data_IF_861033960184
#
_entry.id   IF_861033960184
#
_cell.length_a   1.000
_cell.length_b   1.000
_cell.length_c   1.000
_cell.angle_alpha   90.00
_cell.angle_beta   90.00
_cell.angle_gamma   90.00
#
_symmetry.space_group_name_H-M   'P 1'
#
loop_
_entity.id
_entity.type
_entity.pdbx_description
1 polymer ?
#
# COMPACT_ATOMS: atom_id res chain seq x y z
N UNK A 1 21.14 16.09 -0.38
CA UNK A 1 20.36 17.19 -0.39
C UNK A 1 19.26 16.59 -0.74
N UNK A 2 18.08 17.08 0.12
CA UNK A 2 17.24 16.34 0.02
C UNK A 2 16.13 17.12 -1.33
N UNK A 3 15.77 16.57 -2.68
CA UNK A 3 15.06 17.25 -3.34
C UNK A 3 13.64 17.44 -2.61
N UNK A 4 13.45 19.12 -2.74
CA UNK A 4 12.49 19.83 -2.59
C UNK A 4 10.88 18.95 -2.93
N UNK A 5 10.70 17.90 -2.39
CA UNK A 5 9.49 16.93 -2.91
C UNK A 5 8.64 17.45 -1.66
N UNK A 6 7.87 18.29 -1.56
CA UNK A 6 6.71 19.00 -0.27
C UNK A 6 6.04 18.25 0.00
N UNK A 7 5.71 18.28 1.57
CA UNK A 7 4.92 17.39 1.58
C UNK A 7 3.62 17.79 1.30
N UNK A 8 2.78 16.52 0.05
CA UNK A 8 1.67 16.82 0.17
C UNK A 8 0.60 17.85 0.94
N UNK A 9 -0.60 18.73 0.84
CA UNK A 9 -1.32 19.23 2.06
C UNK A 9 -2.54 18.09 2.52
N UNK A 10 -2.54 16.91 1.45
CA UNK A 10 -3.65 15.81 2.16
C UNK A 10 -2.94 14.69 0.87
N UNK A 11 -3.34 13.40 1.59
CA UNK A 11 -3.23 11.93 0.87
C UNK A 11 -4.48 11.49 0.39
N UNK A 12 -5.06 11.01 -0.44
CA UNK A 12 -6.13 10.50 -0.87
C UNK A 12 -5.91 8.70 -1.00
N UNK A 13 -6.76 8.43 -0.52
CA UNK A 13 -6.94 6.65 -0.50
C UNK A 13 -7.93 6.45 -1.30
N UNK A 14 -7.87 5.19 -2.29
CA UNK A 14 -8.51 4.53 -2.60
C UNK A 14 -9.13 3.10 -1.93
N UNK A 15 -10.68 3.10 -1.66
CA UNK A 15 -10.51 1.71 -0.75
C UNK A 15 -12.04 1.17 -1.73
N UNK A 16 -12.54 -0.06 -1.63
CA UNK A 16 -13.09 -1.17 -1.84
C UNK A 16 -13.62 -2.42 -1.08
N UNK A 17 -14.80 -2.86 -1.20
CA UNK A 17 -15.22 -4.11 0.03
C UNK A 17 -13.95 -5.48 -0.64
N UNK A 18 -13.56 -5.45 -1.40
CA UNK A 18 -12.48 -6.90 -1.18
C UNK A 18 -10.78 -6.11 -1.23
N UNK A 19 -10.72 -5.17 -1.17
CA UNK A 19 -9.28 -4.42 -0.60
C UNK A 19 -8.66 -5.67 0.21
N UNK A 20 -6.99 -5.36 0.50
CA UNK A 20 -7.04 -6.45 1.29
C UNK A 20 -5.87 -5.68 2.73
N UNK A 21 -6.99 -4.06 3.20
CA UNK A 21 -6.82 -3.50 4.04
C UNK A 21 -7.78 -3.24 4.87
N UNK A 22 -8.24 -3.39 6.02
CA UNK A 22 -8.86 -3.31 6.80
C UNK A 22 -9.54 -1.46 6.74
N UNK A 23 -10.95 -1.68 6.92
CA UNK A 23 -11.53 0.03 6.98
C UNK A 23 -12.78 -0.47 7.68
N UNK A 24 -12.88 1.10 8.67
CA UNK A 24 -13.66 1.40 9.02
C UNK A 24 -14.87 1.69 9.04
N UNK A 25 -14.86 2.08 7.21
CA UNK A 25 -15.78 3.28 7.03
C UNK A 25 -16.59 1.89 5.59
N UNK A 26 -16.30 0.75 6.13
CA UNK A 26 -16.86 -0.46 5.47
C UNK A 26 -17.88 -1.36 6.76
N UNK A 27 -18.92 -1.18 6.11
CA UNK A 27 -20.20 -2.04 7.11
C UNK A 27 -19.58 -3.42 7.47
N UNK A 28 -20.19 -3.92 8.85
CA UNK A 28 -19.70 -5.26 8.52
C UNK A 28 -20.11 -6.30 7.61
N UNK A 29 -21.06 -6.26 7.06
CA UNK A 29 -22.14 -6.75 5.38
C UNK A 29 -21.43 -6.70 4.84
N UNK A 30 -20.17 -5.87 4.72
CA UNK A 30 -19.47 -5.98 3.02
C UNK A 30 -18.36 -7.02 3.27
N UNK A 31 -17.71 -7.16 4.44
CA UNK A 31 -16.47 -7.61 4.88
C UNK A 31 -16.30 -9.09 5.60
N UNK A 32 -17.46 -10.34 4.46
CA UNK A 32 -17.61 -11.74 5.39
C UNK A 32 -16.62 -12.39 6.04
N UNK A 33 -15.06 -12.14 5.00
CA UNK A 33 -13.48 -12.95 5.95
C UNK A 33 -13.40 -11.95 6.95
N UNK A 34 -13.94 -11.27 7.08
CA UNK A 34 -12.94 -9.95 8.11
C UNK A 34 -13.97 -10.46 9.99
N UNK A 35 -14.66 -11.01 10.08
CA UNK A 35 -15.63 -11.22 10.79
C UNK A 35 -15.10 -12.47 12.16
N UNK A 36 -15.08 -13.26 11.37
CA UNK A 36 -15.23 -14.22 12.36
C UNK A 36 -13.25 -14.34 12.79
N UNK A 37 -12.41 -13.65 12.14
CA UNK A 37 -11.42 -14.13 12.88
C UNK A 37 -10.88 -13.01 13.75
N UNK A 38 -10.48 -12.73 14.63
CA UNK A 38 -10.16 -11.85 15.61
C UNK A 38 -9.08 -10.95 15.18
N UNK A 39 -7.92 -11.86 14.59
CA UNK A 39 -7.03 -11.19 13.61
C UNK A 39 -7.29 -10.44 12.06
N UNK A 40 -8.22 -10.13 11.95
CA UNK A 40 -8.92 -9.18 11.04
C UNK A 40 -9.74 -8.08 11.77
N UNK A 41 -10.05 -7.95 12.59
CA UNK A 41 -10.69 -7.03 13.59
C UNK A 41 -9.88 -5.83 13.10
N UNK A 42 -10.50 -4.31 12.87
CA UNK A 42 -9.99 -3.06 13.09
C UNK A 42 -9.85 -2.74 14.05
N UNK A 43 -8.96 -2.14 14.59
CA UNK A 43 -8.47 -1.66 15.86
C UNK A 43 -9.00 -0.11 15.84
N UNK A 44 -10.38 0.08 17.29
CA UNK A 44 -10.90 0.84 17.34
C UNK A 44 -10.69 2.74 16.60
N UNK A 45 -9.59 2.85 16.94
CA UNK A 45 -8.72 4.27 16.46
C UNK A 45 -8.65 4.58 15.60
N UNK A 46 -8.04 3.21 14.03
CA UNK A 46 -8.23 2.93 13.13
C UNK A 46 -8.90 3.64 12.12
N UNK A 47 -8.61 4.01 10.92
CA UNK A 47 -9.67 4.03 9.71
C UNK A 47 -9.14 2.79 8.60
N UNK A 48 -8.27 2.86 8.71
CA UNK A 48 -7.12 1.69 8.04
C UNK A 48 -6.53 1.00 8.42
N UNK A 49 -6.29 -0.37 8.53
CA UNK A 49 -5.22 -1.07 8.84
C UNK A 49 -4.55 -2.26 7.80
N UNK A 50 -3.68 -2.39 7.70
CA UNK A 50 -2.54 -3.90 7.11
C UNK A 50 -3.12 -4.71 7.95
N UNK A 51 -3.51 -5.85 7.02
CA UNK A 51 -3.87 -7.15 7.64
C UNK A 51 -2.56 -7.61 8.75
N UNK A 52 -1.16 -7.36 7.58
CA UNK A 52 0.46 -7.67 8.33
C UNK A 52 0.76 -6.84 9.28
N UNK A 53 1.05 -7.08 10.44
CA UNK A 53 1.77 -6.37 11.09
C UNK A 53 3.27 -5.63 10.64
N UNK A 54 3.09 -4.25 10.66
CA UNK A 54 4.19 -3.46 10.24
C UNK A 54 5.43 -4.08 11.47
N UNK A 55 6.23 -4.62 10.92
CA UNK A 55 7.90 -4.75 11.36
C UNK A 55 8.39 -4.03 10.64
N UNK A 56 9.53 -2.94 11.09
CA UNK A 56 10.35 -1.54 10.77
C UNK A 56 11.67 -2.49 10.22
N UNK A 57 12.11 -3.42 10.99
CA UNK A 57 12.98 -4.10 10.64
C UNK A 57 12.78 -5.43 9.70
N UNK A 58 11.85 -6.07 9.38
CA UNK A 58 11.66 -6.47 8.27
C UNK A 58 10.86 -6.56 7.11
N UNK A 59 10.01 -5.36 7.36
CA UNK A 59 9.03 -4.32 6.48
C UNK A 59 9.95 -2.95 5.42
N UNK A 60 10.80 -2.48 6.26
CA UNK A 60 11.62 -1.38 5.67
C UNK A 60 12.80 -1.94 4.26
N UNK A 61 12.33 -2.91 4.04
CA UNK A 61 12.90 -3.59 2.88
C UNK A 61 13.05 -2.88 1.57
N UNK A 62 13.94 -2.98 0.60
CA UNK A 62 13.51 -2.88 -1.05
C UNK A 62 12.60 -3.76 -0.92
N UNK A 63 12.73 -5.09 -0.93
CA UNK A 63 12.04 -6.30 -1.07
C UNK A 63 10.57 -6.32 -1.29
N UNK A 64 10.07 -5.46 0.37
CA UNK A 64 8.82 -5.66 1.04
C UNK A 64 8.04 -4.12 0.26
N UNK A 65 8.92 -3.26 0.07
CA UNK A 65 8.31 -1.92 -0.71
C UNK A 65 8.13 -2.16 -2.09
N UNK A 66 9.14 -2.64 -2.97
CA UNK A 66 9.13 -3.20 -4.29
C UNK A 66 8.10 -4.40 -4.35
N UNK A 67 7.91 -5.04 -3.44
CA UNK A 67 6.72 -5.95 -3.73
C UNK A 67 5.22 -5.56 -3.41
N UNK A 68 4.98 -4.67 -2.91
CA UNK A 68 3.61 -4.22 -2.37
C UNK A 68 2.94 -3.00 -3.18
N UNK A 69 3.99 -2.36 -4.18
CA UNK A 69 3.79 -1.58 -5.32
C UNK A 69 3.61 -2.61 -6.63
N UNK A 70 3.85 -4.03 -6.50
CA UNK A 70 3.74 -4.93 -7.50
C UNK A 70 2.21 -5.68 -7.13
N UNK A 71 1.46 -4.63 -8.31
CA UNK A 71 -0.33 -5.03 -8.25
C UNK A 71 -0.52 -6.61 -8.02
N UNK A 72 0.02 -7.32 -8.41
CA UNK A 72 -0.27 -8.50 -8.24
C UNK A 72 0.16 -9.91 -7.94
N UNK A 73 1.16 -9.38 -6.96
CA UNK A 73 1.83 -10.20 -5.82
C UNK A 73 1.07 -9.99 -4.77
N UNK A 74 0.28 -11.08 -4.70
CA UNK A 74 -1.17 -11.65 -3.37
C UNK A 74 -0.11 -12.67 -2.74
N UNK A 75 0.89 -13.06 -2.48
CA UNK A 75 1.33 -13.68 -1.41
C UNK A 75 1.94 -13.17 -0.21
N UNK A 76 1.70 -13.30 0.78
CA UNK A 76 2.25 -12.13 1.90
C UNK A 76 1.48 -11.04 2.01
N UNK A 77 0.47 -10.78 2.41
CA UNK A 77 -0.33 -9.53 3.15
C UNK A 77 0.79 -8.29 3.29
N UNK A 78 0.51 -7.14 2.82
CA UNK A 78 1.48 -6.47 2.65
C UNK A 78 0.97 -5.58 4.14
N UNK A 79 2.41 -4.82 4.93
CA UNK A 79 2.35 -3.86 5.90
C UNK A 79 2.38 -2.79 5.59
N UNK A 80 1.41 -2.54 4.72
CA UNK A 80 1.97 -1.28 3.78
C UNK A 80 0.52 -0.79 3.18
N UNK A 81 -0.05 0.44 3.13
CA UNK A 81 -1.26 0.88 2.80
C UNK A 81 -0.56 2.03 1.77
N UNK A 82 -1.37 1.88 0.53
CA UNK A 82 -1.26 2.39 -0.62
C UNK A 82 -2.25 3.96 -0.33
N UNK A 83 -1.19 5.24 -0.66
CA UNK A 83 -2.15 6.50 -0.79
C UNK A 83 -1.58 7.54 -2.41
N UNK A 84 -2.31 8.43 -2.03
CA UNK A 84 -2.18 9.32 -3.52
C UNK A 84 -1.85 10.60 -3.22
N UNK A 85 -0.89 10.87 -3.69
CA UNK A 85 -0.55 12.82 -3.52
C UNK A 85 -1.54 14.07 -4.09
N UNK A 86 -2.15 12.83 -4.75
CA UNK A 86 -3.68 13.79 -5.89
C UNK A 86 -4.93 12.99 -5.56
N UNK A 87 -6.11 13.88 -5.56
CA UNK A 87 -7.71 13.47 -5.85
C UNK A 87 -7.65 12.63 -7.06
N UNK A 88 -6.91 13.41 -8.22
CA UNK A 88 -6.99 12.85 -9.89
C UNK A 88 -6.59 11.27 -9.63
N UNK A 89 -5.54 10.90 -8.97
CA UNK A 89 -4.86 9.57 -8.72
C UNK A 89 -5.50 8.90 -8.55
N UNK A 90 -6.17 9.10 -7.08
CA UNK A 90 -7.38 8.28 -6.44
C UNK A 90 -8.36 8.19 -7.07
N UNK A 91 -9.07 9.27 -7.73
CA UNK A 91 -10.42 8.70 -8.71
C UNK A 91 -10.04 7.92 -9.60
N UNK A 92 -9.04 8.23 -10.76
CA UNK A 92 -8.35 7.19 -11.72
C UNK A 92 -8.35 5.82 -11.17
N UNK A 93 -7.81 5.79 -9.85
CA UNK A 93 -7.71 4.16 -8.93
C UNK A 93 -9.65 3.74 -8.89
N UNK A 94 -9.83 4.69 -8.58
CA UNK A 94 -10.92 4.47 -7.96
C UNK A 94 -12.46 3.48 -9.15
N UNK A 95 -12.57 4.69 -10.72
CA UNK A 95 -12.70 4.19 -11.66
C UNK A 95 -11.98 3.01 -12.18
N UNK A 96 -10.73 2.11 -12.27
CA UNK A 96 -10.41 1.48 -12.72
C UNK A 96 -10.83 0.14 -11.60
N UNK A 97 -11.07 0.66 -10.10
CA UNK A 97 -11.77 -0.92 -9.06
C UNK A 97 -13.37 -1.14 -9.36
N UNK A 98 -13.86 -0.19 -9.86
CA UNK A 98 -15.15 0.04 -10.64
C UNK A 98 -15.42 -0.61 -11.86
N UNK A 99 -14.69 -0.26 -13.07
CA UNK A 99 -15.21 -0.51 -14.01
C UNK A 99 -13.71 -1.64 -15.13
N UNK A 100 -12.48 -1.76 -14.38
CA UNK A 100 -11.47 -2.33 -15.27
C UNK A 100 -11.50 -3.91 -14.18
N UNK A 101 -11.31 -3.93 -13.30
CA UNK A 101 -10.53 -4.36 -12.09
C UNK A 101 -11.76 -6.19 -12.46
N UNK A 102 -10.26 -7.26 -12.65
CA UNK A 102 -10.91 -8.61 -12.17
C UNK A 102 -11.51 -8.64 -11.00
N UNK A 103 -11.20 -7.74 -10.17
CA UNK A 103 -12.44 -7.80 -8.76
C UNK A 103 -12.84 -6.78 -8.85
N UNK A 104 -14.07 -6.31 -9.66
CA UNK A 104 -15.16 -5.40 -9.54
C UNK A 104 -15.10 -4.95 -8.09
N UNK A 105 -15.27 -3.31 -7.86
CA UNK A 105 -15.73 -3.39 -6.15
C UNK A 105 -16.84 -2.22 -6.53
N UNK A 106 -17.61 -2.73 -5.94
CA UNK A 106 -19.37 -2.65 -6.10
C UNK A 106 -19.95 -0.95 -4.92
N UNK A 107 -18.53 -0.84 -4.17
CA UNK A 107 -18.65 0.02 -2.63
C UNK A 107 -17.02 0.90 -2.40
N UNK A 108 -16.87 1.40 -3.60
CA UNK A 108 -15.68 2.43 -3.85
C UNK A 108 -15.75 3.64 -3.31
N UNK A 109 -14.79 4.18 -2.45
CA UNK A 109 -14.68 5.34 -2.13
C UNK A 109 -13.27 5.74 -1.93
N UNK A 110 -13.24 7.13 -1.98
CA UNK A 110 -12.03 7.91 -1.59
C UNK A 110 -12.00 8.50 -0.15
N UNK A 111 -10.71 8.37 0.27
CA UNK A 111 -10.55 8.44 1.59
C UNK A 111 -9.74 9.78 1.55
N UNK A 112 -10.01 11.06 1.85
CA UNK A 112 -9.45 12.33 2.47
C UNK A 112 -8.68 12.56 3.72
N UNK A 113 -7.30 12.03 3.37
CA UNK A 113 -5.93 11.93 5.02
C UNK A 113 -5.62 13.48 5.13
N UNK A 114 -5.38 13.95 6.45
CA UNK A 114 -4.60 14.99 6.87
C UNK A 114 -3.12 14.84 6.92
N UNK A 115 -2.42 15.33 6.04
CA UNK A 115 -0.71 15.28 6.33
C UNK A 115 -0.54 16.59 7.57
N UNK A 116 -1.30 17.35 8.16
CA UNK A 116 -0.94 18.02 9.40
C UNK A 116 0.11 17.67 10.19
N UNK A 117 1.23 18.09 10.56
CA UNK A 117 1.54 17.37 11.68
C UNK A 117 3.30 15.93 11.31
N UNK A 118 2.85 15.85 10.22
CA UNK A 118 3.94 14.97 9.17
C UNK A 118 4.77 15.94 8.98
N UNK A 119 6.52 15.72 9.95
CA UNK A 119 7.62 15.77 9.89
C UNK A 119 8.55 15.29 9.25
N UNK A 120 9.07 15.35 8.17
CA UNK A 120 10.38 14.63 7.64
C UNK A 120 11.28 14.22 8.99
N UNK A 121 11.69 12.61 8.49
CA UNK A 121 12.36 12.25 9.63
C UNK A 121 13.60 11.17 8.88
N UNK A 122 14.37 10.55 9.33
CA UNK A 122 15.20 9.53 8.53
C UNK A 122 15.57 8.57 9.40
N UNK A 123 15.16 7.18 9.13
CA UNK A 123 15.18 5.65 9.74
C UNK A 123 16.78 5.29 9.64
N UNK A 124 17.77 5.81 10.84
CA UNK A 124 19.19 4.93 10.50
C UNK A 124 18.87 3.69 10.70
N UNK A 125 19.82 2.63 9.64
CA UNK A 125 19.61 1.30 9.93
C UNK A 125 20.69 0.87 9.23
N UNK A 126 21.21 -0.21 9.60
CA UNK A 126 22.25 -1.50 8.98
C UNK A 126 21.53 -2.47 7.92
N UNK A 127 22.05 -2.64 7.09
CA UNK A 127 21.99 -4.14 6.16
C UNK A 127 22.88 -4.94 5.48
N UNK A 128 22.24 -6.17 5.89
CA UNK A 128 23.47 -7.16 5.37
C UNK A 128 22.60 -7.85 3.93
N UNK A 129 23.21 -7.58 2.90
CA UNK A 129 22.46 -8.53 1.91
C UNK A 129 23.56 -9.44 1.07
N UNK A 130 22.76 -11.10 1.12
CA UNK A 130 23.44 -11.78 1.11
C UNK A 130 23.28 -12.25 0.05
N UNK A 131 24.18 -12.51 -1.15
CA UNK A 131 24.10 -12.76 -3.00
C UNK A 131 24.70 -14.07 -3.01
N UNK A 132 23.55 -14.78 -3.78
CA UNK A 132 23.85 -16.61 -4.21
C UNK A 132 24.10 -16.07 -5.80
N UNK A 133 25.04 -16.42 -5.93
CA UNK A 133 25.23 -16.79 -7.75
C UNK A 133 25.58 -17.85 -8.02
N UNK A 134 24.37 -18.34 -9.31
CA UNK A 134 24.45 -19.33 -9.92
C UNK A 134 24.61 -19.85 -11.06
N UNK A 135 25.83 -20.24 -11.19
CA UNK A 135 26.41 -20.60 -13.16
C UNK A 135 26.05 -21.31 -13.62
N UNK A 136 25.53 -21.33 -14.84
CA UNK A 136 24.98 -22.50 -15.44
C UNK A 136 26.48 -22.40 -16.28
N UNK A 137 26.82 -23.46 -16.43
CA UNK A 137 28.02 -24.34 -17.55
C UNK A 137 27.39 -25.06 -17.86
N UNK A 138 27.66 -24.80 -19.09
CA UNK A 138 27.33 -26.03 -20.95
C UNK A 138 26.17 -26.18 -21.05
N UNK A 139 26.29 -27.44 -22.10
CA UNK A 139 24.78 -27.78 -22.38
C UNK A 139 24.16 -28.30 -21.73
N UNK A 140 24.44 -29.02 -20.52
CA UNK A 140 23.89 -30.02 -19.21
C UNK A 140 23.70 -29.15 -18.33
N UNK A 141 23.74 -27.54 -18.11
CA UNK A 141 22.56 -27.40 -17.20
C UNK A 141 23.08 -27.51 -15.92
N UNK A 142 24.12 -27.70 -15.25
CA UNK A 142 24.67 -28.14 -14.25
C UNK A 142 24.97 -26.35 -13.65
N UNK A 143 23.77 -26.41 -12.61
CA UNK A 143 23.87 -24.76 -11.61
C UNK A 143 25.08 -25.76 -10.55
N UNK A 144 26.05 -24.65 -10.69
CA UNK A 144 26.90 -24.51 -9.80
C UNK A 144 26.64 -23.21 -8.80
N UNK A 145 26.33 -23.50 -7.79
CA UNK A 145 26.43 -22.68 -6.50
C UNK A 145 27.09 -22.05 -6.26
N UNK A 146 27.58 -20.76 -6.07
CA UNK A 146 29.03 -20.06 -5.59
C UNK A 146 28.81 -19.66 -4.14
N UNK A 147 29.56 -20.23 -2.91
CA UNK A 147 29.57 -19.43 -1.59
C UNK A 147 28.97 -17.77 -1.74
N UNK A 148 27.58 -17.70 -0.77
CA UNK A 148 27.17 -16.77 -0.69
C UNK A 148 28.11 -15.28 -0.04
N UNK A 149 28.05 -14.52 -1.25
CA UNK A 149 28.41 -13.26 -0.56
C UNK A 149 27.73 -12.36 -0.01
N UNK A 150 28.39 -11.92 1.56
CA UNK A 150 27.57 -10.97 2.40
C UNK A 150 28.67 -9.60 2.40
N UNK A 151 27.39 -8.76 2.00
CA UNK A 151 28.03 -7.18 1.93
C UNK A 151 27.09 -6.86 3.14
N UNK A 152 27.74 -5.38 3.74
CA UNK A 152 26.93 -4.75 4.93
C UNK A 152 27.44 -3.28 4.33
N UNK A 153 25.50 -2.70 4.04
CA UNK A 153 25.70 -0.97 4.61
C UNK A 153 24.82 -0.25 5.35
N UNK A 154 25.39 0.59 5.80
CA UNK A 154 24.59 1.76 6.56
C UNK A 154 23.62 2.47 5.42
N UNK A 155 22.52 2.87 5.72
CA UNK A 155 21.41 3.64 5.07
C UNK A 155 20.66 4.16 5.88
N UNK A 156 20.50 5.49 5.43
CA UNK A 156 19.40 6.27 5.59
C UNK A 156 17.91 6.22 4.73
N UNK A 157 17.10 5.81 5.47
CA UNK A 157 15.81 5.73 4.82
C UNK A 157 14.93 6.77 5.41
N UNK A 158 14.47 7.96 4.12
CA UNK A 158 13.71 8.97 4.51
C UNK A 158 12.57 8.64 4.93
N UNK A 159 11.69 8.97 6.07
CA UNK A 159 10.21 9.02 6.32
C UNK A 159 9.54 10.00 6.79
N UNK A 160 8.20 9.85 7.13
CA UNK A 160 7.70 11.26 7.32
C UNK A 160 7.17 10.88 8.71
N UNK A 161 7.01 10.72 9.63
CA UNK A 161 6.11 10.55 10.81
C UNK A 161 5.40 11.93 11.68
N UNK A 162 4.37 11.36 12.44
CA UNK A 162 3.92 12.57 13.35
C UNK A 162 4.52 13.18 14.18
N UNK A 163 4.50 14.63 14.40
CA UNK A 163 4.92 15.45 15.85
C UNK A 163 4.68 14.64 16.95
N UNK A 164 3.53 14.18 17.42
CA UNK A 164 3.25 12.98 17.95
C UNK A 164 4.55 12.30 18.56
N UNK A 165 4.90 12.06 17.91
CA UNK A 165 6.14 10.66 18.28
C UNK A 165 7.43 11.26 18.81
N UNK A 166 7.65 12.50 18.18
CA UNK A 166 8.85 13.21 18.13
C UNK A 166 9.16 14.41 19.41
N UNK A 167 10.18 14.02 20.10
CA UNK A 167 10.26 14.58 21.59
C UNK A 167 10.23 15.93 21.35
N UNK A 168 10.06 17.10 22.62
CA UNK A 168 10.05 18.45 22.49
C UNK A 168 11.55 18.75 22.23
N UNK A 169 12.75 17.70 22.74
CA UNK A 169 14.43 18.25 22.16
C UNK A 169 14.07 18.32 20.63
N UNK A 170 13.61 17.81 20.44
CA UNK A 170 14.05 16.68 19.10
C UNK A 170 14.90 15.68 18.29
N UNK A 171 15.05 15.00 19.76
CA UNK A 171 15.68 13.70 20.24
C UNK A 171 15.52 12.87 19.20
N UNK A 172 16.69 11.71 18.98
CA UNK A 172 16.21 10.55 18.23
C UNK A 172 15.66 9.74 18.96
N UNK A 173 14.59 8.97 18.24
CA UNK A 173 13.89 8.05 18.35
C UNK A 173 14.03 6.62 18.05
N UNK A 174 13.57 5.72 19.37
CA UNK A 174 13.77 4.01 18.82
C UNK A 174 12.41 3.63 17.88
N UNK A 175 12.70 2.82 17.09
CA UNK A 175 11.04 2.19 16.18
C UNK A 175 10.18 1.62 17.13
N UNK A 176 10.81 1.35 18.78
CA UNK A 176 9.60 1.07 19.83
C UNK A 176 9.10 2.29 20.34
N UNK A 177 9.84 2.91 20.56
CA UNK A 177 9.32 4.29 21.12
C UNK A 177 8.12 5.32 20.17
N UNK A 178 8.59 5.06 18.96
CA UNK A 178 7.36 5.56 17.47
C UNK A 178 6.68 4.67 17.75
N UNK A 179 6.53 3.22 17.72
CA UNK A 179 5.18 2.37 17.97
C UNK A 179 4.23 2.77 19.12
N UNK A 180 5.37 2.38 20.28
CA UNK A 180 4.67 3.10 21.45
C UNK A 180 3.76 4.60 21.49
N UNK A 181 4.36 5.14 20.70
CA UNK A 181 3.76 6.70 20.52
C UNK A 181 2.19 6.73 19.90
N UNK A 182 2.20 5.79 18.89
CA UNK A 182 0.62 5.03 18.15
C UNK A 182 0.91 6.28 17.35
N UNK A 183 1.95 6.96 16.58
CA UNK A 183 1.99 8.02 15.57
C UNK A 183 2.03 6.65 14.61
N UNK A 184 1.51 6.96 13.03
CA UNK A 184 1.60 7.15 11.66
C UNK A 184 3.30 7.28 11.20
N UNK A 185 3.26 6.37 10.64
CA UNK A 185 4.63 6.64 9.77
C UNK A 185 4.36 6.30 8.26
N UNK A 186 4.99 6.90 7.41
CA UNK A 186 5.01 6.81 5.66
C UNK A 186 6.06 7.25 5.36
N UNK A 187 5.93 6.26 4.02
CA UNK A 187 7.12 6.61 3.14
C UNK A 187 6.59 7.05 1.84
N UNK A 188 7.31 8.25 1.39
CA UNK A 188 7.53 8.59 -0.02
C UNK A 188 7.96 7.78 -1.55
N UNK A 189 7.87 7.43 -2.08
CA UNK A 189 8.24 6.88 -3.39
C UNK A 189 8.97 6.90 -4.02
N UNK A 190 8.96 8.97 -4.19
CA UNK A 190 9.89 9.66 -5.06
C UNK A 190 11.04 9.99 -3.90
N UNK A 191 10.94 9.96 -2.96
CA UNK A 191 12.13 9.81 -1.74
C UNK A 191 13.06 8.94 -1.51
N UNK A 192 12.12 7.67 -1.16
CA UNK A 192 12.56 6.18 -1.32
C UNK A 192 13.76 5.67 -2.42
N UNK A 193 13.05 6.39 -3.88
CA UNK A 193 13.92 6.30 -4.94
C UNK A 193 14.92 7.00 -5.06
N UNK A 194 15.45 7.78 -4.40
CA UNK A 194 16.58 9.18 -3.98
C UNK A 194 17.29 8.89 -3.37
N UNK A 195 17.17 7.54 -1.92
CA UNK A 195 17.89 7.33 -0.93
C UNK A 195 19.04 6.20 -1.26
N UNK A 196 19.88 6.11 -0.02
CA UNK A 196 20.66 4.98 -0.05
C UNK A 196 20.28 3.45 -0.12
N UNK A 197 19.05 3.31 0.33
CA UNK A 197 18.46 2.15 0.22
C UNK A 197 18.43 1.78 -1.19
N UNK A 198 18.19 2.24 -2.38
CA UNK A 198 19.37 2.16 -3.56
C UNK A 198 20.30 1.37 -3.27
N UNK A 199 21.73 2.42 -2.82
CA UNK A 199 22.79 2.00 -3.03
C UNK A 199 23.68 1.24 -2.57
N UNK A 200 22.81 0.06 -1.92
CA UNK A 200 23.70 -1.35 -1.52
C UNK A 200 23.22 -1.53 -2.90
N UNK A 201 24.43 -1.58 -3.58
CA UNK A 201 25.18 -2.20 -4.48
C UNK A 201 25.21 -3.35 -4.41
N UNK A 202 25.33 -4.60 -5.29
CA UNK A 202 25.88 -5.78 -5.89
C UNK A 202 27.39 -5.55 -6.31
N UNK A 203 28.01 -6.62 -5.75
CA UNK A 203 29.32 -6.41 -6.22
C UNK A 203 29.17 -6.65 -7.89
N UNK A 204 28.39 -7.31 -8.33
CA UNK A 204 27.91 -7.55 -9.82
C UNK A 204 27.07 -6.61 -10.13
N UNK A 205 26.82 -5.16 -10.03
CA UNK A 205 26.08 -4.48 -10.75
C UNK A 205 25.18 -3.81 -10.07
N UNK A 206 24.57 -2.32 -10.82
CA UNK A 206 23.71 -1.61 -10.38
C UNK A 206 22.49 -2.36 -10.21
N UNK A 207 21.85 -2.27 -8.88
CA UNK A 207 20.41 -3.10 -8.86
C UNK A 207 19.37 -1.88 -9.48
N UNK A 208 18.70 -2.57 -10.18
CA UNK A 208 17.61 -1.34 -11.12
C UNK A 208 16.71 -0.62 -9.92
N UNK A 209 16.74 0.74 -10.44
CA UNK A 209 15.77 1.43 -9.68
C UNK A 209 14.88 1.02 -8.59
N UNK A 210 14.72 1.43 -7.95
CA UNK A 210 13.88 0.58 -6.71
C UNK A 210 12.06 1.26 -7.04
N UNK A 211 11.07 0.14 -7.64
CA UNK A 211 9.47 0.48 -8.60
C UNK A 211 10.20 0.76 -9.39
N UNK A 212 8.87 0.15 -10.45
CA UNK A 212 8.53 0.64 -11.73
C UNK A 212 8.35 1.72 -11.90
N UNK A 213 8.99 2.48 -12.91
CA UNK A 213 8.26 3.85 -13.07
C UNK A 213 7.35 4.03 -13.07
N UNK A 214 6.05 5.05 -12.94
CA UNK A 214 4.56 5.11 -12.44
C UNK A 214 4.45 5.29 -11.16
N UNK A 215 5.32 5.00 -10.10
CA UNK A 215 4.68 5.17 -9.22
C UNK A 215 4.59 6.44 -7.71
N UNK A 216 5.51 7.73 -8.81
CA UNK A 216 6.22 9.10 -7.94
C UNK A 216 4.74 9.43 -7.52
N UNK A 217 3.48 9.37 -7.63
CA UNK A 217 2.00 10.19 -6.88
C UNK A 217 2.21 9.19 -6.21
N UNK A 218 2.55 8.50 -5.27
CA UNK A 218 2.10 6.63 -4.13
C UNK A 218 3.07 7.63 -3.14
N UNK A 219 1.99 7.20 -2.28
CA UNK A 219 2.72 7.47 -0.45
C UNK A 219 1.92 6.27 0.19
N UNK A 220 3.03 5.38 1.24
CA UNK A 220 2.87 4.50 1.77
C UNK A 220 2.56 4.50 3.15
N UNK A 221 1.57 4.56 3.86
CA UNK A 221 1.12 3.82 4.95
C UNK A 221 1.67 3.05 5.92
N UNK A 222 2.76 2.69 6.56
CA UNK A 222 3.40 1.67 7.50
C UNK A 222 2.06 1.28 8.65
N UNK A 223 1.60 0.20 8.44
CA UNK A 223 0.67 -0.50 8.81
C UNK A 223 -0.72 -0.30 9.22
N UNK A 224 -0.94 1.48 9.36
CA UNK A 224 -2.55 2.00 9.88
C UNK A 224 -2.34 3.57 9.36
N UNK A 225 -3.46 4.05 9.71
CA UNK A 225 -3.98 5.28 9.42
C UNK A 225 -5.27 5.70 10.15
N UNK A 226 -5.01 6.53 11.29
CA UNK A 226 -5.78 6.77 12.15
C UNK A 226 -7.34 7.64 12.05
N UNK A 227 -8.38 7.43 12.38
CA UNK A 227 -9.41 8.03 12.25
C UNK A 227 -9.72 9.42 12.31
N UNK A 228 -8.83 10.11 13.47
CA UNK A 228 -8.46 11.50 13.41
C UNK A 228 -7.88 12.18 12.46
N UNK A 229 -7.38 10.94 11.45
CA UNK A 229 -6.55 12.10 10.41
C UNK A 229 -7.71 11.93 9.01
N UNK A 230 -8.64 11.48 8.98
CA UNK A 230 -9.41 11.44 7.83
C UNK A 230 -10.83 12.57 7.60
N UNK A 231 -10.06 13.57 7.21
CA UNK A 231 -11.09 14.64 6.69
C UNK A 231 -11.86 14.03 6.08
N UNK A 232 -12.25 13.56 5.04
CA UNK A 232 -13.94 13.05 4.39
C UNK A 232 -13.33 12.02 3.42
N UNK A 233 -14.59 11.51 3.28
CA UNK A 233 -14.91 9.78 3.11
C UNK A 233 -16.06 9.97 1.66
N UNK A 234 -15.32 10.24 0.54
CA UNK A 234 -16.34 10.58 -0.62
C UNK A 234 -16.65 9.10 -1.57
N UNK A 235 -17.92 9.29 -1.69
CA UNK A 235 -18.52 7.69 -2.86
C UNK A 235 -18.43 8.08 -3.98
N UNK A 236 -17.40 7.17 -4.55
CA UNK A 236 -17.50 6.80 -6.11
C UNK A 236 -18.51 5.95 -6.28
N UNK A 237 -19.64 5.92 -7.19
CA UNK A 237 -20.83 5.51 -7.39
C UNK A 237 -20.93 4.93 -9.10
N UNK A 238 -19.74 4.74 -9.61
CA UNK A 238 -19.31 4.19 -10.72
C UNK A 238 -19.31 5.30 -12.06
N UNK A 239 -19.53 6.17 -11.71
CA UNK A 239 -20.06 7.24 -12.80
C UNK A 239 -18.75 8.86 -12.45
N UNK A 240 -18.90 9.19 -10.94
CA UNK A 240 -18.08 10.04 -10.67
C UNK A 240 -18.21 9.59 -8.97
N UNK A 241 -17.24 10.61 -8.64
CA UNK A 241 -16.38 10.61 -7.30
C UNK A 241 -17.54 11.84 -6.43
N UNK A 242 -18.34 11.39 -5.44
CA UNK A 242 -18.96 13.08 -5.28
C UNK A 242 -18.01 13.39 -3.71
N UNK A 243 -17.63 14.52 -4.17
CA UNK A 243 -16.45 15.31 -3.23
C UNK A 243 -17.40 15.68 -1.93
N UNK A 244 -18.11 16.25 -2.05
CA UNK A 244 -19.19 16.35 -0.97
C UNK A 244 -20.70 16.31 -0.96
N UNK A 245 -21.13 16.50 0.21
CA UNK A 245 -22.61 15.86 0.71
C UNK A 245 -23.76 16.82 -0.09
N UNK A 246 -24.56 15.88 -0.62
CA UNK A 246 -25.61 16.42 -1.70
C UNK A 246 -26.97 15.99 -1.29
N UNK A 247 -28.20 16.61 -1.47
CA UNK A 247 -29.26 16.22 -1.30
C UNK A 247 -29.85 14.89 -1.89
N UNK A 248 -28.99 14.51 -2.94
CA UNK A 248 -29.54 13.20 -3.94
C UNK A 248 -28.92 12.18 -3.13
N UNK A 249 -29.77 10.93 -3.33
CA UNK A 249 -29.53 9.68 -2.64
C UNK A 249 -28.34 9.12 -3.33
N UNK A 250 -27.15 8.60 -3.14
CA UNK A 250 -25.59 8.38 -3.95
C UNK A 250 -26.12 6.68 -3.74
N UNK A 251 -26.22 6.03 -4.85
CA UNK A 251 -26.50 4.61 -4.87
C UNK A 251 -25.03 3.97 -5.65
N UNK A 252 -24.71 2.75 -4.98
CA UNK A 252 -23.83 2.04 -6.33
C UNK A 252 -24.08 1.57 -7.23
N UNK A 253 -24.05 2.13 -8.74
CA UNK A 253 -24.80 1.93 -10.23
C UNK A 253 -24.62 0.83 -10.81
N UNK A 254 -23.42 0.34 -10.76
CA UNK A 254 -23.63 -1.24 -11.02
C UNK A 254 -23.12 -2.38 -9.82
N UNK A 255 -23.76 -1.93 -9.00
CA UNK A 255 -24.43 -3.10 -7.77
C UNK A 255 -25.56 -3.94 -8.34
N UNK A 256 -25.41 -5.18 -8.32
CA UNK A 256 -26.79 -5.57 -8.26
C UNK A 256 -27.88 -5.61 -6.97
N UNK A 257 -27.14 -5.05 -5.73
CA UNK A 257 -27.66 -4.92 -4.26
C UNK A 257 -27.98 -3.30 -4.36
N UNK A 258 -28.58 -2.76 -3.13
CA UNK A 258 -29.11 -1.72 -3.56
C UNK A 258 -28.52 -1.15 -2.22
N UNK A 259 -27.36 -0.79 -2.42
CA UNK A 259 -26.17 -0.12 -2.00
C UNK A 259 -26.71 1.29 -1.74
N UNK A 260 -26.86 2.20 -1.06
CA UNK A 260 -26.54 3.56 -0.94
C UNK A 260 -25.44 3.87 0.35
N UNK A 261 -25.19 5.44 -0.28
CA UNK A 261 -24.18 6.12 0.46
C UNK A 261 -24.59 6.50 1.86
N UNK A 262 -24.16 6.22 3.28
CA UNK A 262 -24.97 7.45 3.98
C UNK A 262 -23.82 8.23 4.81
N UNK A 263 -24.30 9.70 4.21
CA UNK A 263 -22.93 10.67 4.26
C UNK A 263 -22.54 10.60 6.41
N UNK A 264 -23.48 10.51 6.75
CA UNK A 264 -23.82 10.88 8.30
C UNK A 264 -22.29 9.59 9.07
N UNK A 265 -22.31 8.17 7.99
CA UNK A 265 -21.60 7.45 8.84
C UNK A 265 -20.48 7.16 8.32
N UNK A 266 -20.23 7.77 6.87
CA UNK A 266 -19.33 8.07 5.85
C UNK A 266 -19.50 6.82 5.58
N UNK A 267 -20.44 5.74 5.07
CA UNK A 267 -19.92 3.91 4.06
C UNK A 267 -21.23 3.71 3.68
N UNK A 268 -20.80 2.70 3.07
CA UNK A 268 -21.91 2.40 2.18
C UNK A 268 -23.29 1.58 3.08
N UNK A 269 -24.17 1.54 2.70
CA UNK A 269 -25.30 0.73 3.65
C UNK A 269 -25.90 -0.16 2.50
N UNK A 270 -26.62 -1.14 3.01
CA UNK A 270 -27.22 -2.02 1.85
C UNK A 270 -29.24 -1.54 2.39
N UNK A 271 -30.14 -0.72 2.05
CA UNK A 271 -31.15 -0.43 2.00
C UNK A 271 -32.21 -1.66 0.85
N UNK A 272 -32.59 -2.46 2.17
CA UNK A 272 -33.44 -3.38 1.64
C UNK A 272 -34.76 -2.80 1.38
N UNK A 273 -35.57 -1.86 1.47
CA UNK A 273 -36.36 -1.40 1.32
C UNK A 273 -37.29 -0.38 -0.23
N UNK A 274 -35.45 -0.27 -1.04
CA UNK A 274 -35.42 0.28 -2.49
C UNK A 274 -36.16 -0.81 -3.35
N UNK A 275 -37.06 -0.12 -4.68
CA UNK A 275 -37.39 -1.35 -5.69
C UNK A 275 -36.08 -2.02 -6.31
N UNK A 276 -36.03 -2.94 -6.57
CA UNK A 276 -34.79 -3.84 -7.31
C UNK A 276 -34.72 -3.13 -8.62
N UNK A 277 -33.63 -2.84 -8.88
CA UNK A 277 -33.78 -2.07 -10.33
C UNK A 277 -32.74 -2.98 -11.30
N UNK A 278 -32.10 -4.11 -10.46
CA UNK A 278 -31.30 -4.75 -11.25
C UNK A 278 -31.91 -5.47 -12.39
N UNK A 279 -33.01 -6.17 -12.17
CA UNK A 279 -33.98 -6.74 -13.30
C UNK A 279 -33.51 -6.10 -15.03
N UNK A 280 -33.41 -4.71 -14.84
CA UNK A 280 -33.12 -3.58 -15.87
C UNK A 280 -32.06 -3.64 -16.74
N UNK A 281 -30.91 -4.49 -15.77
CA UNK A 281 -29.46 -4.29 -16.66
C UNK A 281 -28.56 -5.56 -16.57
N UNK A 282 -29.27 -6.53 -16.43
CA UNK A 282 -28.80 -8.17 -16.61
C UNK A 282 -28.39 -7.96 -18.06
N UNK A 283 -28.87 -7.18 -19.20
CA UNK A 283 -28.42 -7.06 -20.89
C UNK A 283 -26.94 -7.15 -20.88
N UNK A 284 -26.30 -5.93 -19.90
CA UNK A 284 -24.64 -5.59 -19.98
C UNK A 284 -24.00 -6.08 -19.78
N UNK A 285 -24.53 -7.06 -18.85
CA UNK A 285 -23.17 -7.81 -17.90
C UNK A 285 -23.12 -9.09 -17.39
N UNK A 286 -23.85 -10.09 -18.66
CA UNK A 286 -23.00 -11.38 -18.66
C UNK A 286 -22.10 -11.61 -19.08
N UNK A 287 -21.22 -11.22 -19.66
CA UNK A 287 -19.75 -11.42 -20.15
C UNK A 287 -19.13 -11.36 -18.96
N UNK A 288 -19.30 -12.55 -17.87
CA UNK A 288 -17.81 -12.72 -17.13
C UNK A 288 -16.51 -12.97 -18.55
N UNK A 289 -15.75 -12.20 -18.40
CA UNK A 289 -14.71 -12.40 -19.16
C UNK A 289 -13.93 -13.55 -18.96
N UNK A 290 -14.04 -14.40 -19.76
CA UNK A 290 -13.48 -15.83 -19.75
C UNK A 290 -12.22 -15.26 -19.20
N UNK A 291 -11.63 -15.91 -17.95
CA UNK A 291 -10.09 -15.71 -18.01
C UNK A 291 -9.87 -16.83 -19.07
N UNK A 292 -8.90 -16.05 -20.24
CA UNK A 292 -7.88 -16.28 -20.74
C UNK A 292 -6.84 -17.45 -19.83
N UNK A 293 -7.23 -18.14 -19.13
CA UNK A 293 -6.25 -19.45 -18.83
C UNK A 293 -5.28 -19.77 -19.00
N UNK A 294 -4.42 -19.03 -19.85
CA UNK A 294 -3.07 -19.37 -20.57
C UNK A 294 -2.09 -18.24 -21.07
N UNK A 295 -1.91 -17.66 -19.81
CA UNK A 295 -0.66 -17.53 -19.88
C UNK A 295 -0.16 -19.19 -19.13
N UNK A 296 0.17 -19.89 -20.16
CA UNK A 296 1.42 -20.47 -20.13
C UNK A 296 2.70 -19.90 -19.91
N UNK A 297 3.51 -19.74 -18.68
CA UNK A 297 4.61 -19.55 -18.45
C UNK A 297 5.51 -20.67 -19.24
N UNK A 298 5.43 -20.98 -20.66
CA UNK A 298 6.57 -21.58 -21.09
C UNK A 298 7.14 -20.48 -21.01
N UNK A 299 8.75 -20.50 -20.27
CA UNK A 299 10.06 -20.91 -20.18
C UNK A 299 10.26 -20.24 -21.98
N UNK A 300 10.30 -19.15 -22.06
CA UNK A 300 11.42 -18.43 -22.77
C UNK A 300 12.62 -17.78 -21.80
N UNK A 301 13.81 -18.16 -22.45
CA UNK A 301 15.08 -18.36 -22.36
C UNK A 301 16.05 -16.99 -21.50
N UNK A 302 15.06 -17.40 -20.06
CA UNK A 302 15.41 -16.23 -19.62
C UNK A 302 16.71 -16.36 -18.69
N UNK A 303 17.44 -15.53 -19.38
CA UNK A 303 19.35 -15.51 -17.86
C UNK A 303 18.60 -15.44 -17.12
N UNK A 304 18.97 -16.34 -15.94
CA UNK A 304 18.51 -16.22 -14.93
C UNK A 304 19.13 -15.06 -14.12
N UNK A 305 18.76 -14.16 -13.70
CA UNK A 305 19.71 -13.14 -12.54
C UNK A 305 19.87 -13.94 -11.56
N UNK A 306 21.10 -13.34 -10.63
CA UNK A 306 21.21 -14.11 -9.33
C UNK A 306 19.77 -13.68 -8.96
N UNK A 307 19.48 -14.55 -7.67
CA UNK A 307 18.60 -14.34 -6.76
C UNK A 307 18.71 -14.48 -5.33
N UNK A 308 18.87 -12.85 -5.46
CA UNK A 308 19.34 -11.51 -3.63
C UNK A 308 18.56 -11.77 -2.68
N UNK A 309 18.41 -12.39 -2.01
CA UNK A 309 17.74 -12.77 -0.24
C UNK A 309 18.56 -11.85 0.52
N UNK A 310 17.77 -10.97 1.40
CA UNK A 310 18.05 -9.58 1.68
C UNK A 310 17.39 -10.08 3.65
N UNK A 311 18.36 -9.86 4.57
CA UNK A 311 17.73 -10.38 5.80
C UNK A 311 18.70 -9.13 7.09
N UNK A 312 17.92 -8.46 7.89
CA UNK A 312 18.28 -7.71 8.25
C UNK A 312 19.11 -8.20 9.62
N UNK A 313 20.13 -8.19 10.07
CA UNK A 313 21.80 -8.96 10.95
C UNK A 313 21.18 -8.01 12.46
N UNK A 314 21.70 -6.73 12.64
CA UNK A 314 21.24 -6.18 13.94
C UNK A 314 21.28 -4.46 13.45
N UNK A 315 20.06 -4.18 14.40
CA UNK A 315 19.45 -2.76 13.93
C UNK A 315 19.34 -2.03 15.27
N UNK A 316 20.30 -1.17 15.22
CA UNK A 316 20.14 0.42 15.97
C UNK A 316 19.50 1.03 15.20
N UNK A 317 17.88 0.79 15.43
CA UNK A 317 17.17 1.93 14.42
C UNK A 317 16.97 3.37 15.76
N UNK A 318 17.44 4.20 14.54
CA UNK A 318 17.60 5.97 15.56
C UNK A 318 16.59 6.24 14.22
N UNK A 319 15.44 7.05 14.52
CA UNK A 319 14.85 7.94 13.73
C UNK A 319 15.18 9.41 14.72
N UNK A 320 15.57 10.14 13.40
CA UNK A 320 15.90 11.57 13.14
C UNK A 320 15.49 12.20 13.22
N UNK A 321 14.43 13.50 13.52
CA UNK A 321 14.10 14.40 12.75
C UNK A 321 15.26 15.21 11.86
N UNK A 322 14.58 15.69 10.96
CA UNK A 322 15.48 16.39 9.84
C UNK A 322 15.51 17.48 10.42
N UNK A 323 16.89 18.08 10.20
CA UNK A 323 17.69 19.31 10.40
C UNK A 323 16.86 20.31 9.60
#
# INVERSE_FOLDING_TARGET
RRSRVGLPPRFYRTHHEVAATLSSNVTKDTHVRHRAEPRLRIRKRNAFQSISKFIGKMDLTVGRIERHLKWNMKRDPSSMISAFNSLARAEARAKFHYEESQRIGQRVFVAEILTKGLRPATVKARYETTETIFTKHGPLRINETSEPIKTTCDVNIPVWIRDTAIPIDDSNITLEQLENSGADMWLSITEIRKSDLQGCKSQYGERGPICMKGHDYEWLACGFILKSHIANIMPYDGKQLHKQMTLKVIRSLRSTDRWIFNWHRRMWLLNPNMANMAHYRIEFTSEKRRRDDDDNDEKGDVRQRPRLSYSPITTSFCISPAA
#
